data_IF_989647214521
#
_entry.id   IF_989647214521
#
_cell.length_a   1.000
_cell.length_b   1.000
_cell.length_c   1.000
_cell.angle_alpha   90.00
_cell.angle_beta   90.00
_cell.angle_gamma   90.00
#
_symmetry.space_group_name_H-M   'P 1'
#
loop_
_entity.id
_entity.type
_entity.pdbx_description
1 polymer ?
#
# COMPACT_ATOMS: atom_id res chain seq x y z
N UNK A 1 3.09 -3.34 -12.46
CA UNK A 1 4.16 -3.37 -10.66
C UNK A 1 5.87 -3.94 -11.41
N UNK A 2 6.36 -3.28 -10.83
CA UNK A 2 7.92 -3.26 -11.98
C UNK A 2 8.75 -3.63 -10.17
N UNK A 3 9.53 -5.15 -10.38
CA UNK A 3 10.65 -4.64 -9.25
C UNK A 3 12.07 -4.63 -10.20
N UNK A 4 12.36 -3.89 -9.26
CA UNK A 4 14.32 -3.95 -10.04
C UNK A 4 15.08 -4.35 -8.24
N UNK A 5 16.33 -5.21 -8.71
CA UNK A 5 16.54 -6.07 -8.09
C UNK A 5 18.68 -5.82 -8.10
N UNK A 6 19.04 -5.30 -7.29
CA UNK A 6 20.84 -5.32 -7.40
C UNK A 6 21.27 -6.32 -6.25
N UNK A 7 21.88 -6.96 -6.46
CA UNK A 7 22.40 -8.49 -5.62
C UNK A 7 21.09 -8.75 -4.49
N UNK A 8 21.32 -8.21 -3.32
CA UNK A 8 20.75 -8.60 -2.46
C UNK A 8 19.76 -7.61 -1.91
N UNK A 9 19.52 -6.30 -2.59
CA UNK A 9 18.53 -5.35 -2.09
C UNK A 9 17.54 -4.94 -3.57
N UNK A 10 16.46 -5.29 -3.15
CA UNK A 10 15.26 -5.07 -4.17
C UNK A 10 14.66 -4.03 -4.33
N UNK A 11 13.80 -3.16 -5.03
CA UNK A 11 12.51 -2.02 -5.01
C UNK A 11 11.95 -2.54 -5.82
N UNK A 12 10.39 -2.79 -4.98
CA UNK A 12 8.84 -2.92 -5.90
C UNK A 12 8.44 -1.38 -5.68
N UNK A 13 8.34 -0.97 -6.94
CA UNK A 13 6.79 0.05 -6.94
C UNK A 13 6.07 -0.20 -7.54
N UNK A 14 4.71 0.22 -7.19
CA UNK A 14 3.35 -0.21 -7.84
C UNK A 14 2.95 0.68 -7.91
N UNK A 15 2.57 1.27 -9.15
CA UNK A 15 1.07 2.54 -9.41
C UNK A 15 0.48 2.42 -9.98
N UNK A 16 -0.80 2.88 -9.96
CA UNK A 16 -2.33 2.40 -10.48
C UNK A 16 -3.00 3.33 -10.31
N UNK A 17 -3.69 3.53 -11.10
CA UNK A 17 -4.67 4.81 -11.61
C UNK A 17 -6.23 4.02 -11.78
N UNK A 18 -7.07 4.25 -11.01
CA UNK A 18 -8.58 3.38 -10.95
C UNK A 18 -9.16 4.61 -11.33
N UNK A 19 -9.71 4.86 -12.69
CA UNK A 19 -10.94 5.50 -13.48
C UNK A 19 -12.17 5.00 -12.93
N UNK A 20 -13.22 5.75 -12.49
CA UNK A 20 -14.77 5.42 -12.28
C UNK A 20 -15.35 6.40 -13.12
N UNK A 21 -16.29 5.73 -13.77
CA UNK A 21 -17.06 6.14 -14.17
C UNK A 21 -18.50 6.59 -13.81
N UNK A 22 -19.25 7.05 -14.65
CA UNK A 22 -21.00 7.22 -13.52
C UNK A 22 -21.74 5.95 -13.44
N UNK A 23 -22.22 5.68 -12.46
CA UNK A 23 -23.20 5.06 -12.41
C UNK A 23 -24.51 4.99 -12.67
N UNK A 24 -25.71 4.30 -12.81
CA UNK A 24 -26.98 4.42 -13.24
C UNK A 24 -27.72 5.44 -12.39
N UNK A 25 -27.23 6.01 -11.73
CA UNK A 25 -27.79 6.90 -10.98
C UNK A 25 -27.06 8.54 -10.88
N UNK A 26 -26.11 8.23 -11.66
CA UNK A 26 -25.49 10.01 -12.29
C UNK A 26 -24.81 10.28 -11.02
N UNK A 27 -23.88 9.45 -10.08
CA UNK A 27 -22.58 9.50 -9.26
C UNK A 27 -22.10 8.94 -9.91
N UNK A 28 -20.65 9.82 -9.94
CA UNK A 28 -19.28 9.45 -9.87
C UNK A 28 -18.36 9.55 -9.21
N UNK A 29 -17.97 8.44 -8.34
CA UNK A 29 -16.87 8.42 -7.66
C UNK A 29 -15.73 8.84 -7.92
N UNK A 30 -15.10 9.79 -7.41
CA UNK A 30 -13.62 10.52 -7.68
C UNK A 30 -12.94 9.26 -8.36
N UNK A 31 -11.66 9.41 -9.26
CA UNK A 31 -10.51 8.82 -9.28
C UNK A 31 -9.44 8.47 -8.28
N UNK A 32 -8.69 7.27 -7.97
CA UNK A 32 -8.09 6.84 -7.22
C UNK A 32 -6.31 7.01 -7.85
N UNK A 33 -5.61 7.48 -7.04
CA UNK A 33 -4.41 7.32 -7.78
C UNK A 33 -3.36 6.64 -6.30
N UNK A 34 -3.02 5.12 -6.87
CA UNK A 34 -2.41 4.39 -5.36
C UNK A 34 -0.66 4.04 -6.40
N UNK A 35 0.09 4.82 -5.28
CA UNK A 35 1.65 4.90 -5.52
C UNK A 35 1.94 3.66 -4.13
N UNK A 36 2.44 2.61 -4.45
CA UNK A 36 3.75 1.76 -3.23
C UNK A 36 4.96 1.66 -3.65
N UNK A 37 5.76 2.10 -2.75
CA UNK A 37 6.90 2.08 -3.00
C UNK A 37 7.78 0.78 -1.73
N UNK A 38 8.22 -0.57 -2.24
CA UNK A 38 8.74 -1.05 -1.11
C UNK A 38 10.27 -1.72 -1.62
N UNK A 39 11.04 -1.17 -0.64
CA UNK A 39 12.46 -1.27 -0.80
C UNK A 39 12.26 -2.93 0.76
N UNK A 40 13.13 -3.74 -0.24
CA UNK A 40 13.62 -5.14 0.59
C UNK A 40 14.78 -5.46 0.62
N UNK A 41 15.70 -6.04 1.75
CA UNK A 41 17.15 -6.62 1.65
C UNK A 41 17.15 -8.01 2.04
N UNK A 42 17.47 -8.65 1.71
CA UNK A 42 17.86 -10.20 1.37
C UNK A 42 18.84 -10.73 2.20
N UNK A 43 18.82 -11.00 3.69
CA UNK A 43 20.28 -11.22 4.60
C UNK A 43 19.94 -12.84 4.67
N UNK A 44 20.87 -13.86 3.83
CA UNK A 44 20.82 -15.26 3.75
C UNK A 44 21.59 -15.60 5.18
N UNK A 45 21.15 -15.78 6.25
CA UNK A 45 21.99 -16.35 7.38
C UNK A 45 21.77 -17.84 7.49
N UNK A 46 23.22 -18.53 7.02
CA UNK A 46 23.67 -19.93 6.75
C UNK A 46 23.02 -20.33 5.39
N UNK A 47 23.12 -22.02 5.22
CA UNK A 47 22.12 -22.54 4.50
C UNK A 47 21.20 -22.34 4.11
N UNK A 48 19.94 -21.88 5.28
CA UNK A 48 18.53 -22.61 4.86
C UNK A 48 17.58 -21.70 5.81
N UNK A 49 18.27 -20.04 5.83
CA UNK A 49 17.25 -19.46 6.62
C UNK A 49 17.75 -18.20 6.12
N UNK A 50 16.75 -17.54 5.41
CA UNK A 50 17.01 -15.79 4.78
C UNK A 50 15.61 -15.24 5.73
N UNK A 51 16.23 -13.88 6.12
CA UNK A 51 15.83 -12.69 6.68
C UNK A 51 15.34 -11.32 5.58
N UNK A 52 14.71 -11.15 5.41
CA UNK A 52 14.21 -10.42 4.29
C UNK A 52 13.40 -9.55 5.19
N UNK A 53 14.00 -8.04 5.55
CA UNK A 53 13.78 -6.65 6.05
C UNK A 53 13.25 -5.96 5.29
N UNK A 54 11.65 -5.58 4.98
CA UNK A 54 11.14 -4.70 4.04
C UNK A 54 10.80 -3.22 5.21
N UNK A 55 10.76 -2.36 4.00
CA UNK A 55 10.15 -1.03 4.59
C UNK A 55 9.84 -0.39 3.39
N UNK A 56 8.64 0.90 3.17
CA UNK A 56 8.07 1.52 2.57
C UNK A 56 7.28 2.26 2.34
N UNK A 57 6.46 2.93 1.37
CA UNK A 57 5.43 3.40 1.54
C UNK A 57 4.45 3.61 0.89
N UNK A 58 2.91 3.67 1.01
CA UNK A 58 2.45 3.82 0.19
C UNK A 58 1.10 4.62 0.09
N UNK A 59 1.28 5.56 -0.99
CA UNK A 59 1.08 7.01 -1.06
C UNK A 59 -0.22 6.65 -2.31
N UNK A 60 -1.80 7.03 -1.25
CA UNK A 60 -2.77 6.76 -2.06
C UNK A 60 -3.51 8.82 -2.33
N UNK A 61 -4.56 8.51 -3.37
CA UNK A 61 -4.69 10.20 -3.16
C UNK A 61 -6.03 9.79 -4.13
N UNK A 62 -7.43 10.27 -3.74
CA UNK A 62 -8.75 10.14 -4.20
C UNK A 62 -9.39 11.97 -4.35
N UNK A 63 -9.44 11.86 -5.36
CA UNK A 63 -10.36 13.21 -6.22
C UNK A 63 -11.57 12.97 -6.01
N UNK A 64 -12.38 14.28 -5.04
CA UNK A 64 -13.37 14.63 -5.42
C UNK A 64 -14.52 13.90 -6.41
N UNK A 65 -15.22 13.55 -5.35
CA UNK A 65 -16.54 12.84 -5.90
C UNK A 65 -17.27 13.93 -7.06
N UNK A 66 -18.12 13.71 -7.95
CA UNK A 66 -18.77 14.70 -8.85
C UNK A 66 -20.39 14.23 -8.68
N UNK A 67 -21.12 15.08 -8.33
CA UNK A 67 -22.67 14.90 -8.35
C UNK A 67 -22.97 15.90 -9.53
N UNK A 68 -23.80 15.45 -10.33
CA UNK A 68 -24.45 16.50 -11.55
C UNK A 68 -25.41 17.84 -10.56
N UNK A 69 -25.10 18.89 -11.54
CA UNK A 69 -25.47 19.55 -10.57
C UNK A 69 -24.90 20.99 -9.68
N UNK A 70 -23.81 21.58 -9.89
CA UNK A 70 -23.26 22.98 -9.17
C UNK A 70 -23.04 23.06 -7.81
N UNK A 71 -22.97 21.66 -7.20
CA UNK A 71 -22.58 21.34 -5.36
C UNK A 71 -21.74 20.87 -5.77
N UNK A 72 -20.66 20.97 -5.61
CA UNK A 72 -19.04 20.86 -4.99
C UNK A 72 -19.48 20.12 -3.46
N UNK A 73 -19.53 18.49 -3.39
CA UNK A 73 -19.57 17.91 -2.61
C UNK A 73 -18.41 17.98 -1.59
N UNK A 74 -18.12 19.37 -1.01
CA UNK A 74 -16.69 20.28 0.09
C UNK A 74 -15.76 18.69 0.37
N UNK A 75 -16.78 17.75 1.01
CA UNK A 75 -15.77 16.84 1.95
C UNK A 75 -15.91 15.67 1.41
N UNK A 76 -15.66 15.03 0.06
CA UNK A 76 -15.42 13.83 -0.05
C UNK A 76 -14.02 14.19 -1.59
N UNK A 77 -12.59 13.53 -0.80
CA UNK A 77 -11.69 13.28 -1.50
C UNK A 77 -10.54 13.65 -0.66
N UNK A 78 -9.28 13.36 -0.63
CA UNK A 78 -8.22 13.23 0.43
C UNK A 78 -7.07 12.10 0.05
N UNK A 79 -6.02 12.20 0.75
CA UNK A 79 -4.90 11.60 0.74
C UNK A 79 -4.22 11.22 1.52
N UNK A 80 -3.87 10.03 1.50
CA UNK A 80 -2.96 8.71 2.42
C UNK A 80 -1.59 8.18 2.61
N UNK A 81 -0.68 9.06 3.32
CA UNK A 81 0.66 8.55 3.11
C UNK A 81 0.79 7.58 4.47
N UNK A 82 1.16 6.25 4.04
CA UNK A 82 1.12 5.26 5.42
C UNK A 82 3.23 5.12 4.94
N UNK A 83 3.45 4.79 5.90
CA UNK A 83 4.93 3.94 5.61
C UNK A 83 4.52 3.01 6.10
N UNK A 84 5.63 1.82 5.59
CA UNK A 84 5.43 0.14 5.84
C UNK A 84 6.29 -0.43 6.06
N UNK A 85 6.56 -1.05 7.49
CA UNK A 85 7.65 -1.68 7.43
C UNK A 85 7.62 -3.35 7.95
N UNK A 86 8.62 -4.22 7.29
CA UNK A 86 7.85 -5.58 7.53
C UNK A 86 9.54 -6.56 7.95
N UNK A 87 9.18 -7.54 7.87
CA UNK A 87 10.21 -8.56 7.94
C UNK A 87 9.61 -9.72 7.86
N UNK A 88 10.52 -10.75 6.54
CA UNK A 88 9.79 -11.86 6.14
C UNK A 88 10.73 -13.00 6.13
N UNK A 89 10.95 -14.62 6.66
CA UNK A 89 11.60 -15.05 7.35
C UNK A 89 10.86 -16.33 6.64
N UNK A 90 11.91 -16.49 6.06
CA UNK A 90 12.54 -17.97 5.13
C UNK A 90 13.34 -19.09 5.55
N UNK A 91 12.90 -20.18 5.71
CA UNK A 91 13.65 -21.71 6.28
C UNK A 91 13.10 -22.50 5.25
N UNK A 92 13.66 -23.08 4.17
CA UNK A 92 13.42 -23.80 3.54
C UNK A 92 12.31 -23.79 2.66
N UNK A 93 11.33 -24.46 3.38
CA UNK A 93 10.38 -25.06 2.68
C UNK A 93 9.25 -24.06 3.39
N UNK A 94 9.83 -23.51 4.67
CA UNK A 94 8.75 -22.53 5.40
C UNK A 94 8.89 -21.24 5.45
N UNK A 95 7.77 -20.17 5.09
CA UNK A 95 8.21 -18.61 5.02
C UNK A 95 7.20 -18.77 5.96
N UNK A 96 7.45 -17.24 6.66
CA UNK A 96 6.60 -16.64 7.59
C UNK A 96 6.71 -15.21 7.70
N UNK A 97 6.03 -14.40 7.80
CA UNK A 97 6.40 -12.72 7.55
C UNK A 97 5.46 -11.79 8.57
N UNK A 98 5.99 -10.66 9.03
CA UNK A 98 4.89 -9.76 9.65
C UNK A 98 5.20 -8.67 8.47
N UNK A 99 3.91 -7.65 8.72
CA UNK A 99 3.83 -6.48 7.86
C UNK A 99 3.44 -5.35 8.86
N UNK A 100 3.56 -4.47 9.05
CA UNK A 100 3.29 -3.17 10.16
C UNK A 100 3.51 -1.66 9.19
N UNK A 101 2.07 -0.96 8.59
CA UNK A 101 1.23 0.01 8.26
C UNK A 101 1.11 0.51 9.20
N UNK A 102 1.58 1.77 9.11
CA UNK A 102 1.27 3.42 9.77
C UNK A 102 1.11 3.91 9.18
N UNK A 103 -0.08 5.30 9.26
CA UNK A 103 -0.30 6.53 8.80
C UNK A 103 0.24 7.92 9.07
N UNK A 104 1.58 8.04 8.18
CA UNK A 104 2.76 9.13 8.48
C UNK A 104 1.94 10.46 8.59
N UNK A 105 0.72 10.27 7.55
CA UNK A 105 0.41 12.04 6.80
C UNK A 105 -1.09 11.63 5.89
N UNK A 106 -2.45 11.74 6.72
CA UNK A 106 -3.65 11.39 6.49
C UNK A 106 -4.15 12.62 6.58
N UNK A 107 -5.19 12.98 4.95
CA UNK A 107 -5.92 13.85 4.93
C UNK A 107 -7.48 13.23 4.30
N UNK A 108 -8.03 12.45 5.03
CA UNK A 108 -9.08 11.51 4.58
C UNK A 108 -10.48 12.25 5.15
N UNK A 109 -11.48 13.17 4.05
CA UNK A 109 -12.52 13.70 4.63
C UNK A 109 -13.06 14.73 6.01
N UNK A 110 -11.67 15.66 5.22
CA UNK A 110 -11.50 16.61 6.59
C UNK A 110 -11.18 16.20 8.00
N UNK A 111 -9.87 15.72 8.10
CA UNK A 111 -9.52 14.89 9.44
C UNK A 111 -10.74 14.38 10.15
N UNK A 112 -11.66 13.77 9.88
CA UNK A 112 -12.94 12.86 10.48
C UNK A 112 -12.62 11.70 10.15
N UNK A 113 -12.15 10.85 9.51
CA UNK A 113 -11.60 9.79 9.12
C UNK A 113 -10.10 9.46 9.56
N UNK A 114 -9.98 8.72 10.98
CA UNK A 114 -8.16 8.23 10.89
C UNK A 114 -8.17 6.93 10.37
N UNK A 115 -7.25 6.30 9.87
CA UNK A 115 -6.83 5.58 9.50
C UNK A 115 -6.31 4.92 10.66
N UNK A 116 -5.68 3.64 11.19
CA UNK A 116 -4.86 3.43 12.36
C UNK A 116 -4.06 2.83 11.87
N UNK A 117 -3.11 1.79 12.68
CA UNK A 117 -2.00 0.99 12.31
C UNK A 117 -2.71 -0.35 11.71
N UNK A 118 -1.89 -0.72 10.74
CA UNK A 118 -2.48 -2.32 10.70
C UNK A 118 -1.60 -3.22 10.83
N UNK A 119 -1.35 -4.18 11.14
CA UNK A 119 -0.80 -5.15 11.41
C UNK A 119 -0.97 -6.53 10.65
N UNK A 120 -0.27 -7.09 9.74
CA UNK A 120 -0.55 -8.39 8.80
C UNK A 120 0.64 -9.14 9.36
N UNK A 121 0.03 -10.75 9.73
CA UNK A 121 1.22 -12.01 9.77
C UNK A 121 0.75 -13.08 8.35
N UNK A 122 1.91 -13.64 8.23
CA UNK A 122 0.99 -14.39 7.01
C UNK A 122 2.63 -15.97 7.40
N UNK A 123 1.89 -16.92 6.91
CA UNK A 123 3.02 -18.28 7.17
C UNK A 123 2.17 -18.98 5.81
N UNK A 124 3.34 -19.43 4.93
CA UNK A 124 3.11 -19.73 3.65
C UNK A 124 4.06 -21.09 3.70
N UNK A 125 3.52 -22.22 2.85
CA UNK A 125 4.15 -23.27 2.87
C UNK A 125 4.62 -23.81 1.66
N UNK A 126 6.03 -23.43 0.68
CA UNK A 126 6.24 -23.86 -0.52
C UNK A 126 6.59 -25.58 -0.56
N UNK A 127 5.43 -26.31 -0.95
CA UNK A 127 5.57 -27.40 -1.07
C UNK A 127 6.41 -27.65 -2.57
#
# INVERSE_FOLDING_TARGET
MYDCRIRQTGINVNAGYKINTANEYEYRYGNKFTFNTLIYHRLPIGEKITLTPNAGALYETATKDWKTKDIRVWETGGHSLMGTVGLEISVGRISGGFNFQTPLSQRLGEEKVKARDRGMIHIGLTI
#
